data_IF_098133356607
#
_entry.id   IF_098133356607
#
_cell.length_a   1.000
_cell.length_b   1.000
_cell.length_c   1.000
_cell.angle_alpha   90.00
_cell.angle_beta   90.00
_cell.angle_gamma   90.00
#
_symmetry.space_group_name_H-M   'P 1'
#
loop_
_entity.id
_entity.type
_entity.pdbx_description
1 polymer ?
#
# COMPACT_ATOMS: atom_id res chain seq x y z
N UNK A 1 -19.49 26.90 -10.19
CA UNK A 1 -18.00 26.88 -10.76
C UNK A 1 -17.20 27.78 -9.50
N UNK A 2 -16.49 27.09 -8.99
CA UNK A 2 -15.61 28.02 -7.91
C UNK A 2 -14.37 26.78 -7.57
N UNK A 3 -13.97 25.93 -7.68
CA UNK A 3 -13.24 24.80 -7.94
C UNK A 3 -11.73 25.10 -7.41
N UNK A 4 -11.31 25.98 -6.31
CA UNK A 4 -10.12 26.25 -5.29
C UNK A 4 -9.38 24.80 -5.37
N UNK A 5 -8.51 24.16 -6.22
CA UNK A 5 -7.61 23.06 -5.60
C UNK A 5 -6.69 23.51 -4.97
N UNK A 6 -6.53 23.48 -3.53
CA UNK A 6 -5.33 23.56 -2.83
C UNK A 6 -4.32 22.26 -3.32
N UNK A 7 -3.51 22.25 -3.79
CA UNK A 7 -2.48 21.42 -4.17
C UNK A 7 -1.29 21.62 -2.96
N UNK A 8 -1.59 20.91 -1.78
CA UNK A 8 -0.71 20.54 -0.71
C UNK A 8 -0.46 19.02 -1.47
N UNK A 9 0.80 19.40 -2.13
CA UNK A 9 1.58 18.37 -2.33
C UNK A 9 2.84 18.37 -0.98
N UNK A 10 2.31 17.21 -0.28
CA UNK A 10 3.46 17.07 0.61
C UNK A 10 4.51 16.23 0.30
N UNK A 11 5.82 17.34 -0.05
CA UNK A 11 7.07 16.72 -0.47
C UNK A 11 7.32 15.34 0.11
N UNK A 12 7.13 14.37 0.21
CA UNK A 12 7.60 12.95 1.25
C UNK A 12 9.47 13.32 1.02
N UNK A 13 9.72 13.73 2.18
CA UNK A 13 11.11 14.11 2.33
C UNK A 13 11.58 12.55 2.36
N UNK A 14 12.65 12.17 1.71
CA UNK A 14 12.65 10.59 1.71
C UNK A 14 14.13 10.66 2.73
N UNK A 15 13.61 10.32 3.86
CA UNK A 15 14.50 10.10 4.98
C UNK A 15 15.52 9.25 4.94
N UNK A 16 16.56 9.17 4.69
CA UNK A 16 17.84 8.31 4.39
C UNK A 16 18.40 7.61 5.72
N UNK A 17 17.41 6.55 5.94
CA UNK A 17 18.22 6.10 7.11
C UNK A 17 19.18 5.12 6.52
N UNK A 18 20.13 5.66 7.33
CA UNK A 18 21.86 5.17 7.20
C UNK A 18 21.76 3.63 8.28
N UNK A 19 21.74 2.95 8.37
CA UNK A 19 21.89 1.34 8.33
C UNK A 19 22.39 0.23 7.66
N UNK A 20 23.21 -0.49 7.56
CA UNK A 20 23.49 -1.47 6.69
C UNK A 20 22.53 -2.44 6.77
N UNK A 21 21.39 -2.65 6.66
CA UNK A 21 20.12 -3.61 6.23
C UNK A 21 19.39 -3.47 5.18
N UNK A 22 19.36 -4.51 3.77
CA UNK A 22 18.53 -3.63 3.39
C UNK A 22 17.15 -3.65 4.19
N UNK A 23 16.11 -2.69 3.59
CA UNK A 23 14.60 -2.19 4.04
C UNK A 23 13.97 -3.86 3.85
N UNK A 24 12.93 -3.94 4.95
CA UNK A 24 12.03 -5.30 4.85
C UNK A 24 10.53 -3.99 4.98
N UNK A 25 10.22 -4.62 3.16
CA UNK A 25 8.90 -3.72 3.06
C UNK A 25 7.96 -4.59 2.84
N UNK A 26 6.57 -3.86 3.77
CA UNK A 26 5.34 -4.60 3.64
C UNK A 26 4.11 -3.95 2.29
N UNK A 27 3.85 -4.53 1.43
CA UNK A 27 2.71 -4.42 0.52
C UNK A 27 1.50 -4.86 0.88
N UNK A 28 0.94 -3.79 0.60
CA UNK A 28 -0.87 -4.28 0.91
C UNK A 28 -1.86 -3.51 -0.45
N UNK A 29 -2.14 -4.47 -0.87
CA UNK A 29 -3.03 -4.18 -2.46
C UNK A 29 -4.46 -4.47 -1.89
N UNK A 30 -5.00 -3.17 -2.20
CA UNK A 30 -6.12 -3.50 -1.78
C UNK A 30 -7.52 -3.32 -3.03
N UNK A 31 -8.29 -3.52 -3.07
CA UNK A 31 -9.10 -4.34 -4.28
C UNK A 31 -10.93 -3.52 -4.09
N UNK A 32 -10.86 -2.52 -3.31
CA UNK A 32 -11.67 -1.20 -3.17
C UNK A 32 -13.01 -1.89 -2.95
N UNK A 33 -13.47 -2.69 -2.72
CA UNK A 33 -14.47 -3.67 -2.53
C UNK A 33 -14.91 -4.09 -3.99
N UNK A 34 -14.03 -4.88 -5.16
CA UNK A 34 -14.19 -4.81 -6.35
C UNK A 34 -13.79 -3.27 -7.14
N UNK A 35 -13.91 -2.26 -6.78
CA UNK A 35 -13.90 -1.34 -7.89
C UNK A 35 -12.17 -1.15 -8.68
N UNK A 36 -11.30 -1.69 -7.61
CA UNK A 36 -9.83 -1.63 -8.71
C UNK A 36 -9.26 -3.41 -9.19
N UNK A 37 -10.15 -4.52 -8.51
CA UNK A 37 -10.04 -5.69 -9.11
C UNK A 37 -10.86 -5.93 -10.28
N UNK A 38 -12.08 -5.33 -10.56
CA UNK A 38 -12.58 -5.64 -11.78
C UNK A 38 -11.87 -4.84 -13.22
N UNK A 39 -10.80 -3.89 -12.98
CA UNK A 39 -9.84 -3.39 -13.72
C UNK A 39 -9.13 -4.03 -14.21
N UNK A 40 -7.77 -4.26 -12.70
CA UNK A 40 -7.22 -4.85 -12.23
C UNK A 40 -6.90 -5.84 -11.60
N UNK A 41 -6.26 -6.71 -12.44
CA UNK A 41 -6.28 -8.06 -11.70
C UNK A 41 -5.01 -8.24 -10.61
N UNK A 42 -5.68 -7.67 -9.00
CA UNK A 42 -5.22 -7.85 -8.09
C UNK A 42 -4.08 -9.26 -7.39
N UNK A 43 -4.46 -10.29 -8.00
CA UNK A 43 -3.56 -11.67 -7.74
C UNK A 43 -2.15 -11.69 -8.85
N UNK A 44 -2.18 -10.82 -9.66
CA UNK A 44 -1.20 -11.17 -10.34
C UNK A 44 -0.37 -9.79 -9.98
N UNK A 45 -0.80 -8.96 -9.68
CA UNK A 45 -0.30 -7.89 -8.91
C UNK A 45 0.61 -8.45 -7.27
N UNK A 46 0.03 -9.10 -6.70
CA UNK A 46 0.31 -9.69 -5.58
C UNK A 46 1.37 -10.38 -5.56
N UNK A 47 1.38 -11.44 -6.52
CA UNK A 47 2.60 -12.55 -7.39
C UNK A 47 3.75 -11.84 -7.53
N UNK A 48 3.76 -10.43 -8.26
CA UNK A 48 4.71 -9.82 -9.07
C UNK A 48 5.31 -8.90 -7.78
N UNK A 49 4.25 -8.16 -7.14
CA UNK A 49 5.09 -7.69 -5.91
C UNK A 49 5.95 -8.94 -4.54
N UNK A 50 5.67 -9.82 -4.14
CA UNK A 50 6.35 -10.46 -3.64
C UNK A 50 7.40 -11.04 -4.25
N UNK A 51 7.91 -10.60 -5.56
CA UNK A 51 9.49 -11.00 -5.88
C UNK A 51 10.21 -9.42 -6.21
N UNK A 52 9.67 -8.49 -5.45
CA UNK A 52 10.44 -7.43 -5.54
C UNK A 52 11.37 -7.15 -4.22
N UNK A 53 12.20 -6.80 -4.51
CA UNK A 53 13.55 -6.84 -3.88
C UNK A 53 13.09 -6.28 -2.23
N UNK A 54 13.51 -6.65 -1.04
CA UNK A 54 13.20 -6.20 0.06
C UNK A 54 11.47 -6.40 0.42
N UNK A 55 10.60 -6.69 -0.50
CA UNK A 55 9.37 -7.33 -0.42
C UNK A 55 9.09 -8.12 0.49
N UNK A 56 9.12 -8.07 2.26
CA UNK A 56 8.70 -9.50 2.65
C UNK A 56 7.54 -10.08 3.40
N UNK A 57 6.44 -9.25 2.48
CA UNK A 57 4.91 -9.52 3.05
C UNK A 57 4.01 -9.13 2.23
N UNK A 58 3.46 -9.71 1.38
CA UNK A 58 2.43 -9.06 0.48
C UNK A 58 0.56 -9.35 1.01
N UNK A 59 -0.08 -8.48 1.58
CA UNK A 59 -1.93 -8.95 1.72
C UNK A 59 -2.58 -8.10 0.69
N UNK A 60 -3.25 -8.97 0.26
CA UNK A 60 -4.71 -8.39 -0.17
C UNK A 60 -5.39 -8.08 1.16
N UNK A 61 -6.23 -7.11 0.85
CA UNK A 61 -7.49 -7.01 1.72
C UNK A 61 -8.29 -5.92 1.03
N UNK A 62 -9.76 -6.43 1.56
CA UNK A 62 -10.88 -5.31 1.07
C UNK A 62 -11.00 -3.90 1.59
N UNK A 63 -11.37 -2.55 1.49
CA UNK A 63 -11.83 -1.76 2.44
C UNK A 63 -11.32 -1.21 3.03
N UNK A 64 -9.20 -0.76 2.49
CA UNK A 64 -8.25 -1.16 3.25
C UNK A 64 -8.64 0.72 4.35
N UNK A 65 -9.20 1.58 4.04
CA UNK A 65 -9.24 1.88 4.24
C UNK A 65 -10.32 2.45 5.54
N UNK A 66 -11.26 1.55 5.67
CA UNK A 66 -12.08 1.25 6.30
C UNK A 66 -11.26 1.38 8.19
N UNK A 67 -12.08 1.65 8.91
CA UNK A 67 -11.86 1.15 10.54
C UNK A 67 -11.38 -0.12 10.92
N UNK A 68 -12.18 -1.56 10.43
CA UNK A 68 -12.04 -2.36 10.00
C UNK A 68 -10.37 -2.92 9.20
N UNK A 69 -10.11 -2.23 8.56
CA UNK A 69 -8.97 -2.59 7.45
C UNK A 69 -7.54 -1.72 7.64
N UNK A 70 -8.12 -0.86 8.58
CA UNK A 70 -6.88 -0.01 9.48
C UNK A 70 -6.50 -0.88 10.58
N UNK A 71 -7.31 -1.87 11.24
CA UNK A 71 -7.30 -2.19 12.29
C UNK A 71 -6.29 -4.11 12.17
N UNK A 72 -6.80 -3.96 11.05
CA UNK A 72 -6.20 -5.40 9.87
C UNK A 72 -4.71 -5.60 9.80
N UNK A 73 -4.29 -4.59 9.16
CA UNK A 73 -3.00 -3.73 9.15
C UNK A 73 -2.10 -4.14 9.70
N UNK A 74 -2.64 -3.58 10.82
CA UNK A 74 -1.67 -3.47 12.56
C UNK A 74 -1.32 -4.94 12.78
N UNK A 75 -2.40 -6.17 12.72
CA UNK A 75 -2.33 -7.04 12.71
C UNK A 75 -1.91 -7.93 12.11
N UNK A 76 -1.26 -7.59 10.90
CA UNK A 76 -0.80 -8.61 10.04
C UNK A 76 0.55 -7.72 9.89
N UNK A 77 0.89 -6.77 9.62
CA UNK A 77 2.48 -5.99 10.12
C UNK A 77 3.26 -5.76 11.29
N UNK A 78 2.37 -6.02 12.65
CA UNK A 78 2.87 -5.71 13.70
C UNK A 78 4.10 -6.78 14.21
#
# INVERSE_FOLDING_TARGET
>A
MKTTVSAKNPTLKKQVHKKSKSPKIGVIICDCGGQISEKIDVDILAKNANKLENVVKVKQMSNLCSKKGMSQIKKEFS
#
